data_IF_855176886538
#
_entry.id   IF_855176886538
#
_cell.length_a   1.000
_cell.length_b   1.000
_cell.length_c   1.000
_cell.angle_alpha   90.00
_cell.angle_beta   90.00
_cell.angle_gamma   90.00
#
_symmetry.space_group_name_H-M   'P 1'
#
loop_
_entity.id
_entity.type
_entity.pdbx_description
1 polymer ?
#
# COMPACT_ATOMS: atom_id res chain seq x y z
N UNK A 1 -0.19 25.89 42.16
CA UNK A 1 -0.54 24.23 42.40
C UNK A 1 -1.40 23.83 41.03
N UNK A 2 -0.86 23.19 40.09
CA UNK A 2 -1.84 22.63 38.55
C UNK A 2 -2.57 21.61 39.17
N UNK A 3 -4.00 22.54 39.10
CA UNK A 3 -5.10 21.75 39.19
C UNK A 3 -4.95 20.24 38.24
N UNK A 4 -5.71 18.92 39.18
CA UNK A 4 -5.14 18.07 38.22
C UNK A 4 -6.42 17.13 38.80
N UNK A 5 -7.28 16.86 37.64
CA UNK A 5 -8.05 16.00 37.62
C UNK A 5 -7.74 14.15 37.44
N UNK A 6 -8.58 13.61 37.91
CA UNK A 6 -8.64 11.99 37.60
C UNK A 6 -9.19 12.08 36.18
N UNK A 7 -8.47 10.94 35.22
CA UNK A 7 -9.36 9.81 34.27
C UNK A 7 -9.40 9.00 34.85
N UNK A 8 -10.89 8.59 34.71
CA UNK A 8 -10.98 7.20 35.19
C UNK A 8 -12.18 6.73 33.98
N UNK A 9 -11.38 6.53 32.66
CA UNK A 9 -12.34 5.43 31.94
C UNK A 9 -11.58 4.26 31.74
N UNK A 10 -12.14 3.52 31.19
CA UNK A 10 -12.15 2.05 30.69
C UNK A 10 -11.25 2.02 29.43
N UNK A 11 -10.46 1.05 29.56
CA UNK A 11 -9.30 0.56 28.61
C UNK A 11 -9.07 -0.93 28.57
N UNK A 12 -8.89 -1.11 27.51
CA UNK A 12 -8.23 -2.43 27.01
C UNK A 12 -7.31 -2.69 28.38
N UNK A 13 -7.11 -3.80 29.05
CA UNK A 13 -5.92 -4.17 30.16
C UNK A 13 -4.42 -4.53 29.61
N UNK A 14 -4.26 -5.11 28.48
CA UNK A 14 -3.43 -5.29 27.25
C UNK A 14 -2.50 -4.45 27.23
N UNK A 15 -3.65 -3.07 26.90
CA UNK A 15 -2.84 -1.65 26.38
C UNK A 15 -2.89 -0.93 27.46
N UNK A 16 -3.10 -1.13 28.65
CA UNK A 16 -2.53 0.23 29.64
C UNK A 16 -1.27 -0.95 30.17
N UNK A 17 -1.10 -2.28 30.22
CA UNK A 17 0.10 -2.92 30.80
C UNK A 17 1.17 -2.72 29.75
N UNK A 18 1.00 -2.71 28.40
CA UNK A 18 2.02 -2.56 27.50
C UNK A 18 2.28 -0.94 27.71
N UNK A 19 1.31 0.22 27.79
CA UNK A 19 1.60 1.32 27.66
C UNK A 19 2.59 1.82 29.21
N UNK A 20 2.13 0.92 30.61
CA UNK A 20 3.05 1.02 31.50
C UNK A 20 4.63 0.64 31.28
N UNK A 21 4.10 -0.69 30.76
CA UNK A 21 5.87 -0.80 30.67
C UNK A 21 6.48 0.15 29.64
N UNK A 22 5.39 0.40 28.83
CA UNK A 22 6.68 1.46 27.76
C UNK A 22 6.77 3.01 28.59
N UNK A 23 6.05 3.41 29.74
CA UNK A 23 6.42 4.11 30.78
C UNK A 23 7.56 3.74 31.85
N UNK A 24 7.41 2.60 32.03
CA UNK A 24 8.64 2.36 33.02
C UNK A 24 10.62 2.01 32.37
N UNK A 25 9.85 1.61 30.95
CA UNK A 25 11.06 1.69 29.98
C UNK A 25 11.69 2.74 29.60
N UNK A 26 11.55 3.93 29.45
CA UNK A 26 11.64 5.32 29.01
C UNK A 26 12.21 6.37 30.47
N UNK A 27 11.18 5.93 31.59
CA UNK A 27 11.57 6.72 32.69
C UNK A 27 11.90 5.67 34.07
N UNK A 28 12.66 4.73 34.03
CA UNK A 28 12.63 3.60 34.72
C UNK A 28 11.53 3.36 36.30
N UNK A 29 10.69 4.20 36.25
CA UNK A 29 9.23 4.06 36.90
C UNK A 29 8.41 4.38 36.48
N UNK A 30 7.58 3.49 37.33
CA UNK A 30 6.07 4.26 36.76
C UNK A 30 5.27 5.15 37.57
N UNK A 31 5.77 5.19 38.58
CA UNK A 31 4.59 6.41 39.43
C UNK A 31 5.61 7.83 39.30
N UNK A 32 4.53 8.65 39.06
CA UNK A 32 4.89 10.20 38.76
C UNK A 32 4.80 10.57 37.44
N UNK A 33 4.99 9.17 36.75
CA UNK A 33 5.45 9.89 35.01
C UNK A 33 4.18 9.19 34.09
N UNK A 34 3.63 8.16 34.34
CA UNK A 34 2.35 8.07 33.71
C UNK A 34 0.94 8.72 33.74
N UNK A 35 0.80 10.05 34.41
CA UNK A 35 0.03 11.11 34.27
C UNK A 35 0.30 11.85 33.17
N UNK A 36 1.78 12.21 33.63
CA UNK A 36 2.41 13.04 31.92
C UNK A 36 2.60 12.91 31.35
N UNK A 37 2.76 11.14 31.02
CA UNK A 37 2.35 10.73 29.98
C UNK A 37 1.31 10.31 28.76
N UNK A 38 0.33 10.30 29.71
CA UNK A 38 -1.31 9.95 29.42
C UNK A 38 -1.41 10.86 28.84
N UNK A 39 -1.00 12.42 29.86
CA UNK A 39 -1.37 13.77 29.50
C UNK A 39 -0.79 14.25 27.79
N UNK A 40 0.35 13.81 27.22
CA UNK A 40 1.10 13.85 26.70
C UNK A 40 0.36 13.02 25.43
N UNK A 41 -0.01 12.08 25.63
CA UNK A 41 -0.42 10.99 24.47
C UNK A 41 -1.90 11.81 24.26
N UNK A 42 -2.68 12.04 25.43
CA UNK A 42 -4.01 13.24 24.81
C UNK A 42 -3.59 14.59 23.80
N UNK A 43 -2.47 15.44 24.41
CA UNK A 43 -2.34 16.33 23.24
C UNK A 43 -2.19 16.12 22.38
N UNK A 44 -1.02 14.94 22.09
CA UNK A 44 -0.47 14.33 20.48
C UNK A 44 -1.61 13.70 19.76
N UNK A 45 -2.40 13.52 20.33
CA UNK A 45 -3.26 12.74 19.39
C UNK A 45 -5.16 13.54 19.21
N UNK A 46 -4.72 14.98 19.38
CA UNK A 46 -5.65 15.89 19.41
C UNK A 46 -4.94 17.22 18.25
N UNK A 47 -3.96 16.99 18.18
CA UNK A 47 -2.60 17.33 17.12
C UNK A 47 -2.83 19.29 18.00
N UNK A 48 -3.02 19.40 19.38
CA UNK A 48 -3.46 20.29 20.19
C UNK A 48 -2.03 20.84 20.94
N UNK A 49 -1.12 20.41 20.35
CA UNK A 49 0.75 20.26 21.27
C UNK A 49 1.56 21.78 20.36
N UNK A 50 2.26 21.82 20.68
CA UNK A 50 3.29 22.98 19.88
C UNK A 50 3.99 22.49 18.53
N UNK A 51 3.78 21.48 18.29
CA UNK A 51 4.46 20.77 17.14
C UNK A 51 3.18 20.54 15.82
N UNK A 52 2.14 20.86 16.25
CA UNK A 52 0.57 21.12 14.99
C UNK A 52 1.37 21.74 14.09
N UNK A 53 1.59 22.85 14.18
CA UNK A 53 2.25 23.77 13.45
C UNK A 53 3.14 23.52 12.60
N UNK A 54 4.02 22.51 13.04
CA UNK A 54 5.16 21.81 11.93
C UNK A 54 4.75 20.57 10.86
N UNK A 55 3.73 20.15 11.67
CA UNK A 55 3.23 18.93 11.15
C UNK A 55 2.30 19.61 9.84
N UNK A 56 1.41 20.25 10.02
CA UNK A 56 0.77 21.24 8.82
C UNK A 56 1.87 21.78 8.09
N UNK A 57 2.84 22.30 7.83
CA UNK A 57 3.60 22.36 7.05
C UNK A 57 4.41 21.59 6.28
N UNK A 58 4.61 20.29 7.03
CA UNK A 58 5.28 19.12 6.56
C UNK A 58 3.92 18.56 5.38
N UNK A 59 2.91 18.53 5.73
CA UNK A 59 1.38 18.42 5.35
C UNK A 59 1.22 19.04 3.90
N UNK A 60 1.69 20.82 3.96
CA UNK A 60 1.70 20.95 2.67
C UNK A 60 2.77 21.12 1.65
N UNK A 61 4.26 20.61 2.39
CA UNK A 61 5.01 20.24 1.23
C UNK A 61 4.72 19.06 0.58
N UNK A 62 4.54 17.98 1.44
CA UNK A 62 3.67 16.95 1.04
C UNK A 62 2.88 17.36 -0.32
N UNK A 63 1.69 18.20 -0.03
CA UNK A 63 0.89 18.69 -1.04
C UNK A 63 1.71 19.33 -2.19
N UNK A 64 2.58 20.23 -2.25
CA UNK A 64 2.84 20.85 -2.82
C UNK A 64 3.88 19.59 -3.85
N UNK A 65 4.54 18.50 -3.62
CA UNK A 65 5.06 17.59 -4.32
C UNK A 65 3.68 16.33 -5.19
N UNK A 66 2.45 16.99 -5.07
CA UNK A 66 1.58 16.12 -5.50
C UNK A 66 1.35 15.09 -4.31
N UNK A 67 1.77 14.61 -2.96
CA UNK A 67 1.61 13.49 -2.52
C UNK A 67 0.38 13.82 -1.56
N UNK A 68 -0.09 12.95 -1.10
CA UNK A 68 -0.97 12.88 0.18
C UNK A 68 -0.28 12.87 1.55
N UNK A 69 -0.96 13.93 2.59
CA UNK A 69 -0.68 13.45 3.85
C UNK A 69 -1.41 12.17 4.07
N UNK A 70 -0.88 11.14 4.39
CA UNK A 70 -2.17 10.20 5.28
C UNK A 70 -2.08 10.48 6.34
N UNK A 71 -3.29 10.57 6.62
CA UNK A 71 -4.42 11.04 7.11
C UNK A 71 -4.12 10.39 8.40
N UNK A 72 -3.34 11.24 9.45
CA UNK A 72 -3.20 11.36 10.85
C UNK A 72 -4.53 11.34 11.36
N UNK A 73 -5.72 11.23 11.27
CA UNK A 73 -7.16 11.38 11.82
C UNK A 73 -8.02 9.47 11.41
N UNK A 74 -6.98 9.54 10.08
CA UNK A 74 -7.55 7.59 9.81
C UNK A 74 -6.44 6.44 10.66
N UNK A 75 -5.14 7.23 10.64
CA UNK A 75 -4.45 6.17 11.27
C UNK A 75 -4.37 6.09 12.61
N UNK A 76 -4.85 6.77 13.07
CA UNK A 76 -5.69 7.08 14.79
C UNK A 76 -7.25 6.16 15.02
N UNK A 77 -7.73 5.82 13.70
CA UNK A 77 -9.22 4.67 13.44
C UNK A 77 -8.52 3.50 13.14
N UNK A 78 -7.48 2.95 12.99
CA UNK A 78 -7.16 1.69 12.10
C UNK A 78 -6.57 0.86 13.56
N UNK A 79 -7.35 -0.11 13.92
CA UNK A 79 -7.76 -1.20 14.80
C UNK A 79 -8.60 -1.92 15.64
N UNK A 80 -9.71 -2.12 14.77
CA UNK A 80 -11.14 -2.81 15.20
C UNK A 80 -11.41 -3.65 15.08
N UNK A 81 -10.62 -5.03 15.65
CA UNK A 81 -11.20 -6.12 15.67
C UNK A 81 -11.43 -7.12 16.58
N UNK A 82 -11.01 -6.59 18.09
CA UNK A 82 -10.98 -6.79 19.12
C UNK A 82 -11.11 -6.97 20.51
N UNK A 83 -11.59 -5.35 20.18
CA UNK A 83 -11.64 -4.30 21.61
C UNK A 83 -13.26 -4.53 22.53
N UNK A 84 -14.36 -4.91 21.70
CA UNK A 84 -15.46 -5.77 22.60
C UNK A 84 -15.35 -6.64 23.32
N UNK A 85 -14.41 -7.29 23.42
CA UNK A 85 -14.10 -8.93 24.07
C UNK A 85 -13.08 -8.78 24.98
N UNK A 86 -12.07 -7.87 24.94
CA UNK A 86 -11.42 -7.92 25.86
C UNK A 86 -11.68 -7.54 27.68
N UNK A 87 -10.68 -8.24 28.48
CA UNK A 87 -10.68 -7.92 29.94
C UNK A 87 -10.01 -6.36 30.02
N UNK A 88 -11.12 -5.64 30.85
CA UNK A 88 -10.74 -4.06 30.61
C UNK A 88 -10.24 -3.16 32.20
N UNK A 89 -9.01 -2.51 32.18
CA UNK A 89 -8.91 -2.19 33.51
C UNK A 89 -9.18 -0.27 33.50
N UNK A 90 -9.59 0.23 34.74
CA UNK A 90 -10.09 1.45 35.23
C UNK A 90 -8.25 2.14 34.91
N UNK A 91 -7.87 2.83 34.24
CA UNK A 91 -7.13 4.18 34.11
C UNK A 91 -7.34 5.24 35.38
N UNK A 92 -6.60 4.99 36.63
CA UNK A 92 -7.22 5.87 37.09
C UNK A 92 -5.57 7.48 37.35
N UNK A 93 -4.96 7.81 36.50
CA UNK A 93 -3.95 8.65 36.66
C UNK A 93 -4.87 10.12 36.88
N UNK A 94 -3.56 11.05 37.40
CA UNK A 94 -4.55 12.20 37.29
C UNK A 94 -3.62 13.31 35.84
N UNK A 95 -4.37 13.84 35.55
CA UNK A 95 -3.98 15.02 34.30
C UNK A 95 -4.56 16.32 34.53
N UNK A 96 -4.11 17.38 33.68
CA UNK A 96 -4.79 18.75 33.47
C UNK A 96 -6.31 18.62 33.07
N UNK A 97 -7.07 18.92 34.04
CA UNK A 97 -8.46 19.28 33.69
C UNK A 97 -8.59 19.44 32.09
N UNK A 98 -8.22 20.65 31.79
CA UNK A 98 -8.15 21.36 30.28
C UNK A 98 -7.97 20.39 29.37
N UNK A 99 -6.97 19.76 29.58
CA UNK A 99 -6.22 18.42 28.65
C UNK A 99 -7.69 17.36 28.36
N UNK A 100 -7.86 16.97 29.46
CA UNK A 100 -8.82 16.21 29.66
C UNK A 100 -10.10 16.22 28.83
N UNK A 101 -10.81 17.77 29.38
CA UNK A 101 -12.13 18.32 28.94
C UNK A 101 -11.85 18.49 27.60
N UNK A 102 -11.09 18.81 26.55
CA UNK A 102 -10.23 18.38 25.24
C UNK A 102 -10.45 17.60 24.60
N UNK A 103 -9.88 16.52 24.96
CA UNK A 103 -9.36 15.38 24.54
C UNK A 103 -10.82 14.51 24.65
N UNK A 104 -11.97 14.82 25.61
CA UNK A 104 -13.46 14.50 25.56
C UNK A 104 -14.02 15.34 24.51
N UNK A 105 -13.93 16.34 24.22
CA UNK A 105 -14.78 17.35 23.77
C UNK A 105 -14.45 16.51 21.96
N UNK A 106 -12.87 16.64 21.86
CA UNK A 106 -12.14 15.41 20.26
C UNK A 106 -12.91 14.45 20.44
N UNK A 107 -12.75 13.52 20.87
CA UNK A 107 -13.03 12.05 20.71
C UNK A 107 -14.51 12.25 20.16
N UNK A 108 -15.66 12.86 21.39
CA UNK A 108 -16.98 13.02 20.56
C UNK A 108 -17.26 13.96 19.54
N UNK A 109 -16.67 14.70 18.98
CA UNK A 109 -16.73 15.10 17.48
C UNK A 109 -16.34 14.06 16.26
N UNK A 110 -14.64 14.28 16.38
CA UNK A 110 -14.09 13.44 15.39
C UNK A 110 -14.71 11.69 15.37
N UNK A 111 -14.58 11.27 16.54
CA UNK A 111 -14.44 9.79 16.48
C UNK A 111 -16.19 9.16 16.99
N UNK A 112 -16.84 8.31 16.65
CA UNK A 112 -18.11 7.73 17.11
C UNK A 112 -17.48 6.45 18.19
N UNK A 113 -16.32 6.92 19.01
CA UNK A 113 -15.64 6.18 19.85
C UNK A 113 -16.43 6.11 21.27
N UNK A 114 -16.39 5.41 22.17
CA UNK A 114 -16.38 5.49 23.71
C UNK A 114 -14.94 6.34 24.05
N UNK A 115 -14.66 7.38 24.53
CA UNK A 115 -13.76 7.81 25.47
C UNK A 115 -12.06 6.95 25.93
N UNK A 116 -12.72 5.96 26.56
CA UNK A 116 -11.93 4.58 26.92
C UNK A 116 -11.07 4.09 25.69
N UNK A 117 -11.63 4.14 24.30
CA UNK A 117 -11.11 3.44 23.03
C UNK A 117 -10.27 4.63 22.63
N UNK A 118 -10.49 5.96 22.59
CA UNK A 118 -10.19 7.33 21.87
C UNK A 118 -8.96 6.98 23.07
N UNK A 119 -9.11 7.20 24.69
CA UNK A 119 -7.66 7.33 24.80
C UNK A 119 -6.75 5.66 24.95
N UNK A 120 -7.09 5.01 24.58
CA UNK A 120 -6.20 3.51 24.26
C UNK A 120 -5.96 3.79 22.70
N UNK A 121 -6.34 4.31 21.95
CA UNK A 121 -6.15 4.94 20.58
C UNK A 121 -4.68 5.98 20.99
N UNK A 122 -4.64 6.92 21.71
CA UNK A 122 -3.90 8.15 22.15
C UNK A 122 -2.48 6.88 22.52
N UNK A 123 -2.50 6.35 23.64
CA UNK A 123 -1.74 5.61 24.35
C UNK A 123 -0.41 4.65 23.48
N UNK A 124 -1.51 3.97 22.25
CA UNK A 124 -0.93 3.41 20.90
C UNK A 124 -0.03 3.84 20.12
N UNK A 125 -0.78 5.41 20.36
CA UNK A 125 0.11 6.28 19.11
C UNK A 125 1.42 6.44 19.69
N UNK A 126 0.98 7.38 21.06
CA UNK A 126 2.55 7.43 22.14
C UNK A 126 3.38 6.25 21.80
N UNK A 127 3.19 5.06 22.55
CA UNK A 127 3.77 4.33 22.51
C UNK A 127 4.80 3.58 21.11
N UNK A 128 3.96 4.05 20.10
CA UNK A 128 4.50 4.09 18.78
C UNK A 128 5.88 5.10 18.07
N UNK A 129 5.85 5.96 19.13
CA UNK A 129 6.77 7.19 18.99
C UNK A 129 6.04 8.53 18.69
N UNK A 130 4.49 8.65 19.02
CA UNK A 130 3.80 9.45 18.66
C UNK A 130 3.69 10.31 17.68
N UNK A 131 3.88 11.43 17.47
CA UNK A 131 3.85 12.81 16.72
C UNK A 131 5.12 12.62 15.72
N UNK A 132 6.21 12.22 16.88
CA UNK A 132 7.33 12.77 15.60
C UNK A 132 7.97 11.47 15.01
N UNK A 133 7.11 10.19 15.27
CA UNK A 133 7.64 9.39 14.00
C UNK A 133 6.77 9.34 13.14
N UNK A 134 5.39 10.18 13.29
CA UNK A 134 4.81 10.39 12.10
C UNK A 134 4.79 11.38 11.23
N UNK A 135 5.49 13.16 11.75
CA UNK A 135 6.44 13.88 11.15
C UNK A 135 7.29 13.20 10.50
N UNK A 136 8.45 12.59 10.99
CA UNK A 136 9.83 11.83 10.42
C UNK A 136 9.13 10.96 9.36
N UNK A 137 8.10 10.30 9.23
CA UNK A 137 7.82 8.87 8.24
C UNK A 137 7.69 10.13 7.10
N UNK A 138 6.28 11.21 7.26
CA UNK A 138 6.01 11.90 6.17
C UNK A 138 7.63 12.79 5.67
N UNK A 139 8.25 13.25 6.62
CA UNK A 139 9.69 13.72 6.06
C UNK A 139 10.68 13.12 5.19
N UNK A 140 10.10 11.61 5.65
CA UNK A 140 11.17 10.70 4.91
C UNK A 140 10.28 10.61 3.14
N UNK A 141 9.00 10.82 3.41
CA UNK A 141 8.65 10.65 2.10
C UNK A 141 8.74 11.57 1.43
N UNK A 142 9.08 13.20 1.67
CA UNK A 142 9.49 14.64 1.37
C UNK A 142 11.06 14.41 0.85
N UNK A 143 11.86 13.24 1.53
CA UNK A 143 13.08 13.19 1.12
C UNK A 143 13.64 12.48 0.01
N UNK A 144 13.03 11.04 -0.24
CA UNK A 144 12.61 10.43 -1.43
C UNK A 144 12.14 10.83 -2.45
N UNK A 145 11.05 11.69 -2.71
CA UNK A 145 11.04 12.65 -3.56
C UNK A 145 11.68 13.73 -4.10
N UNK A 146 12.49 13.94 -2.93
CA UNK A 146 13.66 15.32 -3.62
C UNK A 146 14.48 14.91 -3.74
N UNK A 147 15.28 13.57 -3.77
CA UNK A 147 16.27 12.67 -3.40
C UNK A 147 15.61 12.02 -5.60
N UNK A 148 14.78 11.98 -5.45
CA UNK A 148 14.40 11.40 -6.82
C UNK A 148 14.35 12.43 -7.97
N UNK A 149 13.78 13.64 -7.46
CA UNK A 149 13.99 14.82 -8.45
C UNK A 149 15.22 15.45 -8.32
N UNK A 150 16.20 15.12 -7.70
CA UNK A 150 17.50 15.64 -7.71
C UNK A 150 18.27 14.76 -8.27
N UNK A 151 18.17 13.17 -8.33
CA UNK A 151 18.44 12.26 -9.42
C UNK A 151 18.59 12.91 -10.76
N UNK A 152 16.94 13.27 -10.86
CA UNK A 152 16.26 13.69 -12.55
C UNK A 152 17.46 14.75 -12.90
N UNK A 153 17.30 15.41 -11.90
CA UNK A 153 18.22 16.97 -12.18
C UNK A 153 19.53 16.92 -12.65
N UNK A 154 20.63 15.96 -11.71
CA UNK A 154 21.39 15.34 -12.39
C UNK A 154 21.75 15.24 -13.30
N UNK A 155 20.22 14.95 -13.80
CA UNK A 155 20.64 14.73 -15.31
C UNK A 155 20.48 16.05 -16.84
N UNK A 156 20.52 17.41 -15.76
CA UNK A 156 20.62 18.62 -16.12
C UNK A 156 19.55 18.91 -16.57
N UNK A 157 18.24 18.63 -16.89
CA UNK A 157 17.05 19.42 -17.16
C UNK A 157 16.12 19.14 -15.50
N UNK A 158 15.16 20.23 -15.60
CA UNK A 158 14.37 20.30 -14.73
C UNK A 158 13.32 19.42 -14.31
N UNK A 159 12.42 19.24 -13.43
CA UNK A 159 11.42 17.70 -12.96
C UNK A 159 10.91 17.87 -13.92
N UNK A 160 11.29 16.41 -14.91
CA UNK A 160 10.83 15.93 -16.12
C UNK A 160 9.20 16.46 -16.72
N UNK A 161 8.77 17.20 -17.87
CA UNK A 161 7.64 17.29 -18.02
C UNK A 161 6.19 16.36 -17.63
N UNK A 162 6.45 15.23 -18.03
CA UNK A 162 5.90 13.94 -17.73
C UNK A 162 6.04 14.02 -15.79
N UNK A 163 6.76 14.42 -14.84
CA UNK A 163 6.14 14.16 -13.95
C UNK A 163 5.40 15.70 -13.29
N UNK A 164 6.01 16.43 -13.84
CA UNK A 164 5.00 17.86 -13.67
C UNK A 164 3.65 18.09 -14.05
N UNK A 165 3.20 17.53 -15.33
CA UNK A 165 2.25 16.65 -15.48
C UNK A 165 1.22 15.89 -14.19
N UNK A 166 1.50 14.77 -13.88
CA UNK A 166 1.58 13.92 -13.19
C UNK A 166 1.50 14.16 -11.66
N UNK A 167 1.96 15.72 -11.58
CA UNK A 167 2.00 16.55 -10.21
C UNK A 167 0.52 17.17 -10.39
N UNK A 168 0.33 17.50 -11.85
CA UNK A 168 -0.72 18.37 -11.77
C UNK A 168 -1.80 18.03 -11.71
N UNK A 169 -1.79 16.71 -12.01
CA UNK A 169 -3.68 15.61 -11.98
C UNK A 169 -3.79 15.03 -10.92
N UNK A 170 -2.50 14.70 -10.19
CA UNK A 170 -2.89 14.81 -8.57
C UNK A 170 -2.96 15.49 -7.53
N UNK A 171 -2.85 16.90 -7.60
CA UNK A 171 -3.30 18.10 -6.90
C UNK A 171 -4.89 18.58 -7.22
N UNK A 172 -5.27 18.21 -8.68
CA UNK A 172 -6.75 18.53 -9.06
C UNK A 172 -7.98 17.19 -8.57
N UNK A 173 -7.11 16.17 -8.14
CA UNK A 173 -8.11 14.97 -7.69
C UNK A 173 -8.08 15.28 -6.35
N UNK A 174 -9.53 14.99 -5.40
CA UNK A 174 -10.01 14.85 -4.15
C UNK A 174 -9.67 13.47 -3.48
N UNK A 175 -9.22 13.45 -2.11
CA UNK A 175 -9.30 12.11 -1.37
C UNK A 175 -9.84 10.73 -1.93
N UNK A 176 -10.94 11.02 -2.54
CA UNK A 176 -11.76 9.80 -3.20
C UNK A 176 -11.79 10.34 -4.08
N UNK A 177 -11.99 9.79 -5.21
CA UNK A 177 -12.15 10.20 -6.88
C UNK A 177 -12.84 9.30 -7.27
N UNK A 178 -13.18 9.47 -8.56
CA UNK A 178 -14.18 8.41 -9.87
C UNK A 178 -12.70 7.86 -10.91
N UNK A 179 -13.24 7.29 -11.34
CA UNK A 179 -12.23 6.98 -13.01
C UNK A 179 -12.01 7.80 -13.47
N UNK A 180 -14.11 8.34 -13.96
CA UNK A 180 -14.00 9.37 -14.77
C UNK A 180 -13.87 10.77 -14.39
N UNK A 181 -12.84 10.78 -13.11
CA UNK A 181 -12.55 12.02 -12.26
C UNK A 181 -11.00 12.01 -12.95
N UNK A 182 -10.35 11.02 -12.74
CA UNK A 182 -9.24 10.92 -12.58
C UNK A 182 -8.58 11.01 -14.15
N UNK A 183 -9.76 10.31 -15.52
CA UNK A 183 -9.18 10.49 -16.53
C UNK A 183 -9.46 11.83 -17.34
N UNK A 184 -10.42 12.86 -16.57
CA UNK A 184 -10.46 13.98 -16.70
C UNK A 184 -9.62 15.04 -16.32
N UNK A 185 -9.11 14.42 -15.09
CA UNK A 185 -7.62 15.30 -14.96
C UNK A 185 -6.31 14.71 -15.79
N UNK A 186 -6.52 13.64 -16.05
CA UNK A 186 -5.36 13.75 -17.10
C UNK A 186 -5.47 14.30 -18.65
N UNK A 187 -6.46 14.05 -18.84
CA UNK A 187 -6.99 14.85 -20.23
C UNK A 187 -6.52 16.16 -20.21
N UNK A 188 -6.72 16.92 -18.97
CA UNK A 188 -6.80 18.26 -18.88
C UNK A 188 -4.86 18.60 -18.94
N UNK A 189 -4.18 17.69 -18.09
CA UNK A 189 -3.14 17.83 -17.69
C UNK A 189 -1.54 17.35 -19.27
N UNK A 190 -2.17 16.23 -19.64
CA UNK A 190 -1.19 15.55 -19.84
C UNK A 190 -1.89 15.04 -21.56
N UNK A 191 -3.39 14.97 -22.01
CA UNK A 191 -4.00 14.76 -23.22
C UNK A 191 -5.37 13.43 -23.15
N UNK A 192 -5.76 12.96 -23.99
CA UNK A 192 -6.85 12.24 -23.88
C UNK A 192 -6.73 10.86 -24.63
N UNK A 193 -5.51 10.49 -25.01
CA UNK A 193 -5.51 9.25 -25.53
C UNK A 193 -5.12 8.08 -25.22
N UNK A 194 -5.81 7.06 -25.44
CA UNK A 194 -5.67 5.82 -24.72
C UNK A 194 -4.35 5.17 -23.83
N UNK A 195 -3.21 5.34 -24.71
CA UNK A 195 -1.79 4.96 -24.16
C UNK A 195 -2.11 6.40 -23.20
N UNK A 196 -1.78 7.48 -23.54
CA UNK A 196 -1.63 8.21 -22.00
C UNK A 196 -2.37 8.14 -20.89
N UNK A 197 -4.14 8.12 -20.98
CA UNK A 197 -4.66 7.70 -19.61
C UNK A 197 -4.34 6.49 -18.98
N UNK A 198 -3.74 5.72 -20.27
CA UNK A 198 -3.36 3.99 -19.21
C UNK A 198 -1.83 4.44 -18.55
N UNK A 199 -0.89 5.35 -19.26
CA UNK A 199 0.25 5.35 -18.17
C UNK A 199 0.22 6.72 -16.85
N UNK A 200 -0.84 7.68 -17.58
CA UNK A 200 -0.75 8.63 -15.99
C UNK A 200 -1.48 7.89 -15.20
N UNK A 201 -2.42 7.14 -15.44
CA UNK A 201 -3.38 6.19 -14.80
C UNK A 201 -2.61 5.69 -13.76
N UNK A 202 -1.45 4.67 -13.83
CA UNK A 202 -0.94 3.96 -13.13
C UNK A 202 -0.04 4.80 -12.39
N UNK A 203 1.17 5.85 -13.13
CA UNK A 203 2.05 6.81 -12.12
C UNK A 203 0.90 7.59 -10.84
N UNK A 204 -0.13 8.19 -11.19
CA UNK A 204 -1.29 8.81 -10.83
C UNK A 204 -1.67 7.87 -9.58
N UNK A 205 -1.95 6.37 -9.36
CA UNK A 205 -2.10 6.06 -8.76
C UNK A 205 -1.58 5.60 -7.60
N UNK A 206 -0.20 5.35 -8.28
CA UNK A 206 1.08 4.77 -7.46
C UNK A 206 1.54 6.15 -7.05
N UNK A 207 1.30 6.94 -7.07
CA UNK A 207 1.93 8.39 -6.68
C UNK A 207 0.93 8.89 -5.35
N UNK A 208 -0.28 8.84 -5.43
CA UNK A 208 -1.17 9.00 -4.62
C UNK A 208 -1.35 7.85 -3.48
N UNK A 209 -0.91 6.68 -3.70
CA UNK A 209 -1.32 5.20 -2.77
C UNK A 209 -2.60 5.15 -2.69
N UNK A 210 -3.32 4.87 -3.77
CA UNK A 210 -4.71 5.17 -4.06
C UNK A 210 -5.14 3.57 -4.55
N UNK A 211 -6.13 2.60 -4.61
CA UNK A 211 -6.34 1.59 -5.43
C UNK A 211 -7.77 1.46 -5.87
N UNK A 212 -8.34 0.85 -6.36
CA UNK A 212 -9.76 0.79 -6.45
C UNK A 212 -10.52 -0.09 -5.61
N UNK A 213 -11.24 1.09 -5.40
CA UNK A 213 -12.17 0.58 -3.98
C UNK A 213 -12.76 -1.33 -4.20
N UNK A 214 -12.57 -2.14 -3.55
CA UNK A 214 -13.26 -3.20 -3.56
C UNK A 214 -14.47 -3.85 -4.25
N UNK A 215 -15.24 -2.84 -3.69
CA UNK A 215 -16.86 -3.14 -4.28
C UNK A 215 -17.23 -2.21 -5.75
N UNK A 216 -16.20 -1.22 -5.85
CA UNK A 216 -16.90 -0.20 -7.04
C UNK A 216 -15.71 0.47 -7.46
N UNK A 217 -15.23 -0.62 -8.50
CA UNK A 217 -14.14 -0.26 -9.79
C UNK A 217 -13.94 0.78 -10.38
N UNK A 218 -14.88 1.28 -10.00
CA UNK A 218 -15.12 3.05 -10.63
C UNK A 218 -14.40 4.28 -9.47
N UNK A 219 -14.51 3.54 -7.88
CA UNK A 219 -13.64 4.80 -6.88
C UNK A 219 -12.73 4.67 -7.06
N UNK A 220 -11.62 5.19 -6.78
CA UNK A 220 -10.04 5.30 -6.13
C UNK A 220 -10.48 5.57 -4.72
N UNK A 221 -9.78 5.01 -3.80
CA UNK A 221 -9.85 5.22 -2.29
C UNK A 221 -8.37 5.04 -2.03
N UNK A 222 -7.84 5.71 -0.96
CA UNK A 222 -6.24 5.28 -0.16
C UNK A 222 -6.15 4.02 -0.13
N UNK A 223 -4.72 2.95 -0.48
CA UNK A 223 -4.90 1.57 0.13
C UNK A 223 -5.52 1.30 1.74
N UNK A 224 -4.94 2.05 2.27
CA UNK A 224 -5.14 1.67 3.87
C UNK A 224 -7.00 1.73 4.04
N UNK A 225 -7.58 2.31 3.49
CA UNK A 225 -8.98 2.39 3.56
C UNK A 225 -9.57 1.67 2.72
N UNK A 226 -9.28 0.77 1.47
CA UNK A 226 -9.18 -0.63 0.71
C UNK A 226 -8.80 -1.11 1.42
N UNK A 227 -8.19 -1.74 2.58
CA UNK A 227 -8.01 -2.39 3.33
C UNK A 227 -8.72 -2.58 4.48
N UNK A 228 -9.50 -1.74 4.89
CA UNK A 228 -10.40 -1.89 6.33
C UNK A 228 -12.30 -2.34 5.14
N UNK A 229 -12.18 -1.72 4.13
CA UNK A 229 -13.65 -2.35 3.65
C UNK A 229 -13.29 -3.51 3.38
N UNK A 230 -12.10 -3.73 2.55
CA UNK A 230 -11.61 -5.56 2.59
C UNK A 230 -12.34 -6.52 3.57
N UNK A 231 -11.54 -5.93 4.91
CA UNK A 231 -11.66 -6.34 5.96
C UNK A 231 -13.14 -6.87 6.70
N UNK A 232 -13.68 -5.64 6.67
CA UNK A 232 -15.41 -5.51 7.15
C UNK A 232 -16.47 -6.11 6.11
N UNK A 233 -15.87 -6.63 4.23
CA UNK A 233 -16.72 -7.05 3.88
C UNK A 233 -16.54 -8.39 3.32
N UNK A 234 -15.39 -9.06 3.71
CA UNK A 234 -14.46 -10.49 3.22
C UNK A 234 -14.45 -10.11 1.76
N UNK A 235 -14.38 -8.98 1.19
CA UNK A 235 -13.87 -8.86 -0.23
C UNK A 235 -12.20 -8.76 -0.68
N UNK A 236 -11.75 -8.70 -1.50
CA UNK A 236 -9.98 -9.28 -2.16
C UNK A 236 -9.79 -7.93 -1.08
N UNK A 237 -8.43 -8.35 -0.40
CA UNK A 237 -7.80 -6.96 0.04
C UNK A 237 -6.75 -6.36 -1.57
N UNK A 238 -6.31 -4.82 -1.13
CA UNK A 238 -5.43 -4.52 -2.34
C UNK A 238 -4.36 -5.34 -1.94
N UNK A 239 -3.65 -5.72 -1.56
CA UNK A 239 -2.62 -6.82 -1.15
C UNK A 239 -2.85 -8.19 -1.62
N UNK A 240 -3.74 -8.01 -2.25
CA UNK A 240 -4.32 -9.76 -2.77
C UNK A 240 -3.95 -9.59 -4.31
N UNK A 241 -4.00 -10.53 -5.40
CA UNK A 241 -2.91 -10.61 -6.28
C UNK A 241 -4.06 -9.41 -7.37
N UNK A 242 -4.10 -9.51 -8.53
CA UNK A 242 -4.78 -8.54 -9.40
C UNK A 242 -5.84 -9.10 -9.94
N UNK A 243 -5.50 -10.36 -10.01
CA UNK A 243 -6.49 -10.92 -10.83
C UNK A 243 -8.13 -11.72 -9.78
N UNK A 244 -7.53 -11.50 -8.33
CA UNK A 244 -8.66 -11.52 -7.38
C UNK A 244 -9.85 -10.09 -7.05
N UNK A 245 -8.68 -9.11 -7.17
CA UNK A 245 -9.48 -7.51 -7.34
C UNK A 245 -9.66 -7.07 -8.50
N UNK A 246 -9.31 -7.58 -9.36
CA UNK A 246 -10.09 -6.75 -11.06
C UNK A 246 -10.95 -7.42 -11.76
N UNK A 247 -11.36 -6.35 -12.21
CA UNK A 247 -11.83 -7.61 -13.37
C UNK A 247 -11.31 -7.45 -14.20
N UNK A 248 -11.30 -8.43 -15.59
CA UNK A 248 -10.58 -9.05 -16.24
C UNK A 248 -9.79 -7.79 -17.42
N UNK A 249 -10.94 -7.50 -17.77
CA UNK A 249 -11.11 -6.01 -18.41
C UNK A 249 -9.73 -4.94 -18.10
N UNK A 250 -9.87 -4.88 -16.87
CA UNK A 250 -8.63 -3.87 -16.31
C UNK A 250 -7.29 -4.81 -15.59
N UNK A 251 -7.27 -6.36 -16.09
CA UNK A 251 -5.59 -6.97 -15.85
C UNK A 251 -5.14 -6.39 -17.23
N UNK A 252 -3.38 -6.07 -16.99
CA UNK A 252 -2.73 -6.04 -17.95
C UNK A 252 -2.37 -7.14 -18.26
N UNK A 253 -1.43 -7.27 -19.34
CA UNK A 253 -0.80 -8.61 -19.37
C UNK A 253 0.03 -9.03 -18.64
N UNK A 254 0.64 -8.76 -17.95
CA UNK A 254 1.19 -9.27 -17.12
C UNK A 254 0.74 -9.59 -15.74
N UNK A 255 -0.23 -8.77 -15.66
CA UNK A 255 -1.36 -9.43 -14.80
C UNK A 255 -2.32 -10.68 -14.92
N UNK A 256 -2.31 -10.59 -15.73
CA UNK A 256 -2.86 -12.13 -16.55
C UNK A 256 -2.33 -13.37 -16.90
N UNK A 257 -0.76 -12.90 -16.95
CA UNK A 257 -0.14 -14.02 -16.88
C UNK A 257 0.27 -14.65 -15.59
N UNK A 258 0.71 -13.55 -14.87
CA UNK A 258 0.35 -13.54 -12.91
C UNK A 258 -0.69 -14.52 -12.56
N UNK A 259 -1.62 -13.95 -12.86
CA UNK A 259 -2.68 -14.88 -12.41
C UNK A 259 -2.71 -16.41 -13.31
N UNK A 260 -2.66 -16.57 -14.42
CA UNK A 260 -2.30 -18.13 -14.91
C UNK A 260 -1.28 -18.82 -13.69
N UNK A 261 -0.65 -18.30 -13.68
CA UNK A 261 1.03 -18.64 -13.17
C UNK A 261 0.12 -18.64 -11.22
N UNK A 262 -0.90 -18.18 -11.04
CA UNK A 262 -1.13 -18.36 -9.25
C UNK A 262 -2.22 -19.42 -9.20
N UNK A 263 -3.09 -19.28 -10.02
CA UNK A 263 -4.15 -20.22 -10.03
C UNK A 263 -3.45 -21.44 -10.47
N UNK A 264 -2.33 -21.88 -11.22
CA UNK A 264 -2.23 -23.27 -11.55
C UNK A 264 -1.75 -23.59 -10.04
N UNK A 265 -1.06 -23.06 -9.62
CA UNK A 265 -0.22 -22.86 -8.35
C UNK A 265 -0.42 -23.06 -7.06
N UNK A 266 -2.12 -22.21 -6.96
CA UNK A 266 -3.02 -22.84 -6.09
C UNK A 266 -3.40 -24.25 -6.36
N UNK A 267 -4.28 -24.23 -7.85
CA UNK A 267 -4.51 -26.00 -8.27
C UNK A 267 -3.78 -26.84 -7.48
N UNK A 268 -2.37 -26.46 -7.88
CA UNK A 268 -1.31 -27.65 -7.48
C UNK A 268 -1.10 -27.70 -5.83
N UNK A 269 -1.33 -26.77 -5.35
CA UNK A 269 -1.58 -27.17 -3.37
C UNK A 269 -2.40 -27.79 -2.81
N UNK A 270 -3.88 -27.72 -4.06
CA UNK A 270 -4.51 -28.71 -4.17
C UNK A 270 -4.60 -30.18 -4.01
N UNK A 271 -3.44 -30.44 -4.51
CA UNK A 271 -3.34 -32.47 -5.15
C UNK A 271 -1.94 -32.05 -4.27
N UNK A 272 -1.91 -33.79 -3.72
CA UNK A 272 -0.94 -34.43 -2.92
C UNK A 272 0.32 -34.42 -3.39
N UNK A 273 0.49 -34.18 -4.75
CA UNK A 273 1.50 -34.59 -5.52
C UNK A 273 2.08 -33.41 -5.92
N UNK A 274 1.32 -32.05 -5.22
CA UNK A 274 1.64 -30.46 -5.38
C UNK A 274 2.15 -30.13 -7.38
N UNK A 275 1.29 -31.03 -7.90
CA UNK A 275 1.81 -31.09 -9.48
C UNK A 275 0.37 -30.86 -10.29
N UNK A 276 0.17 -29.83 -11.24
CA UNK A 276 -1.28 -28.97 -11.86
C UNK A 276 -0.42 -28.64 -13.40
N UNK A 277 -1.94 -29.25 -14.24
CA UNK A 277 -1.45 -28.88 -15.31
C UNK A 277 -2.76 -28.09 -15.62
N UNK A 278 -2.94 -26.72 -17.06
CA UNK A 278 -3.43 -25.78 -17.53
C UNK A 278 -3.53 -26.47 -18.92
N UNK A 279 -4.33 -26.49 -19.72
CA UNK A 279 -4.34 -25.94 -21.20
C UNK A 279 -4.99 -24.87 -21.23
N UNK A 280 -5.38 -24.64 -23.17
CA UNK A 280 -6.12 -23.40 -22.95
C UNK A 280 -7.49 -23.09 -22.90
N UNK A 281 -8.04 -24.12 -22.60
CA UNK A 281 -9.63 -24.46 -22.02
C UNK A 281 -9.49 -24.07 -21.00
N UNK A 282 -8.82 -24.57 -19.64
CA UNK A 282 -8.45 -24.52 -18.01
C UNK A 282 -8.42 -23.08 -18.60
N UNK A 283 -7.46 -22.37 -18.63
CA UNK A 283 -6.78 -20.76 -18.59
C UNK A 283 -8.47 -20.12 -18.96
N UNK A 284 -9.11 -20.76 -20.05
CA UNK A 284 -9.65 -19.63 -20.57
C UNK A 284 -11.29 -19.78 -19.63
N UNK A 285 -11.80 -20.56 -19.10
CA UNK A 285 -12.42 -21.46 -18.05
C UNK A 285 -12.61 -20.89 -16.64
N UNK A 286 -11.86 -21.77 -16.25
CA UNK A 286 -11.10 -21.89 -15.03
C UNK A 286 -10.39 -20.39 -14.21
N UNK A 287 -9.81 -19.93 -15.29
CA UNK A 287 -9.06 -18.81 -14.77
C UNK A 287 -9.64 -17.39 -15.38
N UNK A 288 -10.00 -17.32 -15.95
CA UNK A 288 -10.41 -15.89 -16.14
C UNK A 288 -12.37 -16.24 -16.98
N UNK A 289 -13.01 -17.03 -16.42
CA UNK A 289 -14.44 -17.14 -16.74
C UNK A 289 -15.08 -16.98 -17.87
N UNK A 290 -14.19 -17.50 -19.02
CA UNK A 290 -14.12 -17.76 -20.24
C UNK A 290 -14.20 -16.12 -20.78
N UNK A 291 -13.74 -15.08 -20.22
CA UNK A 291 -13.54 -13.92 -21.02
C UNK A 291 -12.53 -13.51 -22.09
N UNK A 292 -11.48 -14.57 -21.97
CA UNK A 292 -10.32 -15.28 -22.98
C UNK A 292 -10.36 -15.41 -24.00
N UNK A 293 -9.97 -14.84 -24.86
CA UNK A 293 -10.15 -15.59 -26.23
C UNK A 293 -9.12 -16.85 -26.38
N UNK A 294 -9.38 -17.67 -27.54
CA UNK A 294 -8.54 -19.28 -27.00
C UNK A 294 -7.61 -19.06 -27.66
N UNK A 295 -7.41 -18.16 -28.64
CA UNK A 295 -5.80 -17.09 -29.50
C UNK A 295 -4.92 -16.79 -28.07
N UNK A 296 -5.97 -16.09 -27.51
CA UNK A 296 -5.15 -14.89 -26.12
C UNK A 296 -4.86 -15.96 -25.37
N UNK A 297 -5.84 -16.53 -24.69
CA UNK A 297 -4.91 -17.92 -23.94
C UNK A 297 -4.06 -18.50 -24.03
N UNK A 298 -3.70 -18.99 -25.13
CA UNK A 298 -2.53 -19.92 -25.74
C UNK A 298 -1.50 -19.01 -25.59
N UNK A 299 -1.48 -17.49 -26.01
CA UNK A 299 -0.05 -16.73 -25.66
C UNK A 299 -0.11 -16.56 -24.30
N UNK A 300 -0.94 -16.45 -23.30
CA UNK A 300 -1.13 -16.22 -22.19
C UNK A 300 -0.51 -17.63 -21.34
N UNK A 301 -0.66 -18.53 -22.01
CA UNK A 301 -0.13 -19.99 -21.82
C UNK A 301 1.34 -20.01 -21.93
N UNK A 302 1.96 -19.33 -23.00
CA UNK A 302 3.35 -19.45 -23.77
C UNK A 302 4.02 -18.50 -22.61
N UNK A 303 3.86 -17.18 -22.98
CA UNK A 303 4.18 -16.22 -21.99
C UNK A 303 4.70 -16.45 -20.02
N UNK A 304 3.38 -17.38 -19.39
CA UNK A 304 3.46 -17.80 -18.50
C UNK A 304 4.63 -19.36 -18.56
N UNK A 305 4.82 -19.93 -18.90
CA UNK A 305 6.40 -20.76 -19.62
C UNK A 305 7.35 -19.84 -18.87
N UNK A 306 7.48 -18.75 -19.14
CA UNK A 306 9.18 -18.45 -19.37
C UNK A 306 9.55 -17.82 -17.47
N UNK A 307 8.49 -18.16 -16.60
CA UNK A 307 8.87 -18.19 -15.53
C UNK A 307 9.57 -19.70 -15.08
N UNK A 308 10.21 -19.58 -13.82
CA UNK A 308 10.54 -20.39 -12.98
C UNK A 308 9.58 -21.47 -12.71
N UNK A 309 9.79 -22.87 -12.62
CA UNK A 309 8.84 -23.39 -12.26
C UNK A 309 7.84 -24.24 -13.17
N UNK A 310 7.42 -23.13 -13.98
CA UNK A 310 6.39 -23.62 -15.05
C UNK A 310 6.84 -23.57 -16.60
N UNK A 311 6.42 -24.82 -16.81
CA UNK A 311 6.79 -25.11 -18.40
C UNK A 311 5.71 -25.83 -19.07
N UNK A 312 5.96 -25.97 -20.90
CA UNK A 312 4.85 -26.10 -21.72
C UNK A 312 5.00 -27.80 -21.44
N UNK A 313 4.23 -28.58 -21.56
CA UNK A 313 4.56 -30.34 -21.73
C UNK A 313 2.92 -30.81 -23.00
N UNK A 314 3.87 -31.57 -24.14
CA UNK A 314 2.74 -31.67 -24.89
C UNK A 314 2.00 -33.19 -23.94
N UNK A 315 0.47 -33.01 -24.31
CA UNK A 315 -0.19 -33.79 -23.44
C UNK A 315 -0.38 -35.02 -24.57
N UNK A 316 -1.28 -36.27 -24.27
CA UNK A 316 -1.05 -37.76 -25.01
C UNK A 316 -2.05 -37.35 -26.56
N UNK A 317 -2.64 -36.65 -26.22
CA UNK A 317 -3.56 -35.69 -27.08
C UNK A 317 -2.50 -34.76 -28.23
N UNK A 318 -1.44 -34.65 -28.17
CA UNK A 318 -0.50 -33.52 -28.95
C UNK A 318 -1.02 -32.34 -28.14
N UNK A 319 -1.73 -31.57 -27.67
CA UNK A 319 -2.23 -30.43 -26.73
C UNK A 319 -1.16 -30.05 -25.91
N UNK A 320 -0.50 -29.08 -26.61
CA UNK A 320 0.36 -28.16 -24.93
C UNK A 320 -0.39 -27.56 -24.16
N UNK A 321 0.20 -28.33 -22.87
CA UNK A 321 -0.86 -27.95 -21.10
C UNK A 321 0.59 -26.93 -20.59
N UNK A 322 0.27 -26.23 -19.79
CA UNK A 322 1.21 -25.28 -18.74
C UNK A 322 1.17 -26.29 -17.50
N UNK A 323 2.41 -26.69 -17.04
CA UNK A 323 2.11 -27.84 -16.11
C UNK A 323 3.08 -26.64 -14.86
N UNK A 324 3.21 -27.14 -13.66
CA UNK A 324 3.90 -26.37 -12.47
C UNK A 324 4.14 -27.65 -11.62
N UNK A 325 5.21 -27.56 -10.67
CA UNK A 325 5.81 -28.48 -9.60
C UNK A 325 6.10 -27.42 -8.89
N UNK A 326 5.68 -27.86 -7.14
CA UNK A 326 5.68 -26.63 -6.23
C UNK A 326 6.99 -26.59 -5.80
N UNK A 327 7.74 -27.18 -5.82
CA UNK A 327 9.27 -27.01 -5.78
C UNK A 327 10.18 -26.21 -6.47
N UNK A 328 9.34 -25.98 -7.96
CA UNK A 328 10.01 -25.48 -8.73
C UNK A 328 9.86 -23.66 -8.68
N UNK A 329 8.68 -23.58 -8.69
CA UNK A 329 7.61 -22.16 -8.94
C UNK A 329 8.39 -21.16 -7.56
N UNK A 330 8.79 -20.11 -8.09
CA UNK A 330 9.00 -18.97 -8.36
C UNK A 330 8.31 -18.63 -7.01
N UNK A 331 9.18 -18.19 -6.01
CA UNK A 331 8.48 -17.61 -4.20
C UNK A 331 7.57 -16.48 -3.97
N UNK A 332 7.70 -15.83 -4.89
CA UNK A 332 6.39 -14.93 -5.25
C UNK A 332 5.27 -15.32 -5.29
N UNK A 333 5.11 -16.04 -6.54
CA UNK A 333 3.72 -16.82 -6.94
C UNK A 333 3.21 -17.97 -5.89
N UNK A 334 4.24 -18.38 -5.04
CA UNK A 334 3.63 -19.38 -3.97
C UNK A 334 3.44 -18.47 -2.90
N UNK A 335 3.54 -17.48 -2.22
CA UNK A 335 3.03 -16.71 -1.32
C UNK A 335 1.91 -15.99 -1.49
N UNK A 336 2.00 -15.77 -2.89
CA UNK A 336 0.66 -15.15 -3.50
C UNK A 336 -0.46 -15.72 -3.27
N UNK A 337 -0.09 -17.24 -3.79
CA UNK A 337 -1.28 -18.48 -3.53
C UNK A 337 -1.63 -18.90 -2.43
N UNK A 338 -1.24 -18.46 -1.37
CA UNK A 338 -0.98 -18.95 0.25
C UNK A 338 -0.46 -20.03 0.63
N UNK A 339 0.44 -20.56 -0.23
CA UNK A 339 1.21 -21.77 -0.07
C UNK A 339 2.16 -22.27 0.99
N UNK A 340 2.82 -20.72 1.30
CA UNK A 340 4.21 -20.71 1.91
C UNK A 340 3.59 -20.25 3.42
N UNK A 341 2.25 -19.88 3.97
CA UNK A 341 1.86 -19.67 5.02
C UNK A 341 1.46 -21.08 5.73
N UNK A 342 0.80 -22.19 4.74
CA UNK A 342 0.94 -23.53 5.74
C UNK A 342 2.07 -24.21 5.95
N UNK A 343 3.51 -23.92 5.48
CA UNK A 343 4.19 -24.96 5.53
C UNK A 343 4.66 -24.42 7.28
N UNK A 344 4.50 -23.57 7.87
CA UNK A 344 4.67 -23.23 8.93
C UNK A 344 4.06 -24.01 10.05
N UNK A 345 2.85 -24.63 9.92
CA UNK A 345 2.00 -25.16 10.99
C UNK A 345 2.37 -27.36 11.01
N UNK A 346 3.24 -27.69 10.35
CA UNK A 346 3.67 -28.76 10.38
C UNK A 346 4.97 -29.07 10.70
N UNK A 347 5.65 -28.50 11.53
CA UNK A 347 7.32 -28.24 11.71
C UNK A 347 6.63 -29.02 13.28
N UNK A 348 6.71 -30.34 13.71
CA UNK A 348 7.47 -31.18 14.53
C UNK A 348 7.34 -32.42 14.38
N UNK A 349 8.54 -32.31 13.27
CA UNK A 349 9.33 -34.04 13.64
C UNK A 349 10.53 -33.76 12.32
N UNK A 350 11.77 -33.66 12.48
CA UNK A 350 12.37 -34.67 11.70
C UNK A 350 14.14 -34.03 12.19
N UNK A 351 14.43 -34.19 12.37
CA UNK A 351 16.21 -34.87 12.65
C UNK A 351 17.07 -34.21 11.45
N UNK A 352 18.09 -33.85 11.97
CA UNK A 352 19.35 -33.36 11.45
C UNK A 352 19.70 -34.82 10.52
N UNK A 353 20.36 -34.81 9.40
CA UNK A 353 21.61 -35.43 8.70
C UNK A 353 22.78 -34.49 8.45
N UNK A 354 23.50 -33.97 8.81
CA UNK A 354 24.30 -33.44 7.95
C UNK A 354 25.32 -34.61 7.02
N UNK A 355 25.45 -34.60 5.89
CA UNK A 355 26.79 -35.15 5.44
C UNK A 355 26.92 -34.38 3.89
N UNK A 356 28.22 -34.27 4.06
CA UNK A 356 29.23 -33.41 2.93
C UNK A 356 28.81 -34.74 1.00
N UNK A 357 29.34 -33.84 0.56
CA UNK A 357 30.45 -33.81 -0.60
C UNK A 357 30.44 -33.16 -1.88
N UNK A 358 31.23 -32.68 -2.28
CA UNK A 358 31.61 -32.88 -4.05
C UNK A 358 31.39 -31.44 -5.15
N UNK A 359 32.42 -30.63 -4.87
CA UNK A 359 32.72 -29.94 -5.95
C UNK A 359 32.34 -30.60 -7.80
N UNK A 360 32.10 -29.82 -8.26
CA UNK A 360 33.35 -29.44 -9.54
C UNK A 360 32.42 -28.23 -10.85
N UNK A 361 32.19 -27.67 -10.88
CA UNK A 361 33.24 -26.75 -12.21
C UNK A 361 32.14 -26.92 -14.05
N UNK A 362 32.14 -25.50 -14.50
CA UNK A 362 31.87 -24.91 -15.91
C UNK A 362 31.34 -24.07 -16.35
N UNK A 363 32.20 -23.23 -16.61
CA UNK A 363 32.05 -22.05 -17.77
C UNK A 363 30.81 -21.49 -18.28
N UNK A 364 30.89 -20.66 -19.31
CA UNK A 364 30.23 -19.67 -20.53
C UNK A 364 28.72 -18.79 -20.43
N UNK A 365 28.70 -17.38 -20.49
CA UNK A 365 29.14 -16.39 -21.45
C UNK A 365 27.97 -16.47 -22.55
N UNK A 366 27.82 -15.70 -23.32
CA UNK A 366 26.95 -14.63 -23.63
C UNK A 366 25.88 -13.65 -23.68
N UNK A 367 26.18 -12.61 -23.49
CA UNK A 367 26.38 -11.41 -24.45
C UNK A 367 24.76 -10.97 -25.57
N UNK A 368 24.59 -10.10 -25.17
CA UNK A 368 23.17 -9.92 -26.71
C UNK A 368 22.94 -8.48 -26.04
N UNK A 369 23.19 -7.12 -26.44
CA UNK A 369 22.92 -5.62 -26.73
C UNK A 369 21.64 -5.36 -27.06
N UNK A 370 20.45 -4.88 -26.69
CA UNK A 370 19.49 -5.03 -27.98
C UNK A 370 18.91 -3.28 -27.62
N UNK A 371 19.94 -2.30 -28.50
CA UNK A 371 19.17 -0.75 -28.55
C UNK A 371 17.80 -0.33 -29.03
N UNK A 372 16.93 -0.20 -28.55
CA UNK A 372 15.56 0.33 -28.97
C UNK A 372 15.73 1.62 -29.24
N UNK A 373 15.97 2.52 -30.64
CA UNK A 373 15.43 3.22 -31.14
C UNK A 373 13.83 3.48 -31.20
N UNK A 374 13.36 5.07 -31.61
CA UNK A 374 11.65 5.00 -32.00
C UNK A 374 11.16 5.44 -30.61
N UNK A 375 10.17 6.89 -30.44
CA UNK A 375 9.72 7.48 -31.61
C UNK A 375 9.77 8.60 -31.08
N UNK A 376 10.26 9.70 -31.98
CA UNK A 376 9.93 11.15 -32.13
C UNK A 376 8.38 11.60 -32.24
N UNK A 377 7.63 11.58 -31.64
CA UNK A 377 6.04 12.64 -31.88
C UNK A 377 5.39 12.99 -30.88
N UNK A 378 6.40 13.65 -29.77
CA UNK A 378 5.40 14.84 -28.47
C UNK A 378 6.15 16.20 -29.01
N UNK A 379 6.75 16.92 -29.91
CA UNK A 379 7.04 18.27 -29.48
C UNK A 379 5.83 19.01 -30.15
N UNK A 380 4.58 18.66 -30.16
CA UNK A 380 3.54 19.38 -30.64
C UNK A 380 2.81 19.86 -29.51
N UNK A 381 2.62 18.52 -28.74
CA UNK A 381 2.02 18.99 -27.22
C UNK A 381 2.87 19.68 -25.68
N UNK A 382 3.82 19.85 -26.21
CA UNK A 382 5.15 21.05 -25.35
C UNK A 382 5.09 22.36 -25.50
N UNK A 383 4.75 22.72 -26.96
CA UNK A 383 4.74 24.12 -26.52
C UNK A 383 3.35 24.99 -26.70
N UNK A 384 2.09 24.33 -26.26
CA UNK A 384 0.94 24.79 -25.97
C UNK A 384 1.43 24.86 -24.06
N UNK A 385 1.88 24.02 -23.44
CA UNK A 385 1.59 23.94 -22.19
C UNK A 385 2.61 24.95 -21.60
N UNK A 386 3.70 25.13 -22.13
CA UNK A 386 4.69 26.20 -21.79
C UNK A 386 4.20 27.70 -22.49
N UNK A 387 3.24 27.62 -23.20
CA UNK A 387 2.06 29.07 -23.10
C UNK A 387 1.38 29.07 -22.29
N UNK A 388 0.72 28.12 -21.38
CA UNK A 388 -0.04 28.09 -20.52
C UNK A 388 0.43 28.59 -19.13
N UNK A 389 1.29 27.79 -18.20
CA UNK A 389 1.96 28.17 -17.43
C UNK A 389 2.80 30.02 -17.28
N UNK A 390 3.35 30.11 -18.73
CA UNK A 390 3.78 31.77 -18.77
C UNK A 390 3.00 32.68 -18.67
N UNK A 391 1.39 32.11 -19.35
CA UNK A 391 0.45 33.10 -19.02
C UNK A 391 0.12 33.54 -17.64
N UNK A 392 0.14 32.54 -16.77
CA UNK A 392 -0.39 32.66 -14.97
C UNK A 392 0.94 33.39 -14.01
N UNK A 393 2.00 33.96 -14.58
CA UNK A 393 2.63 34.87 -13.99
C UNK A 393 2.31 36.32 -14.42
N UNK A 394 1.32 37.00 -13.20
CA UNK A 394 1.09 38.40 -13.59
C UNK A 394 2.41 38.85 -12.60
N UNK A 395 2.99 40.16 -14.06
CA UNK A 395 3.94 41.15 -13.60
C UNK A 395 3.27 41.95 -12.34
N UNK A 396 3.91 42.50 -11.41
CA UNK A 396 3.98 42.74 -10.44
C UNK A 396 4.74 44.31 -10.94
N UNK A 397 3.72 44.54 -11.61
CA UNK A 397 3.96 46.16 -11.64
C UNK A 397 3.86 47.40 -10.92
N UNK A 398 4.97 47.96 -10.15
CA UNK A 398 5.15 49.23 -8.89
C UNK A 398 4.68 48.95 -7.59
#
# INVERSE_FOLDING_TARGET
MTRTVKVDWRVPSKEWEAFSEYVSREHGEIKGYVGREVEKAMREYMDADEFADIEERIDRLLRAAGRRPADAAEEKTLSESSVDSDETTRVRCRVDPDVKDEFSAYVKRETDDRLGIGLTRALKERRRGGRARRAGEKLRRIEDDAAGLLEELGSGDGLSLREKRTIAVCNDLSEQFTRSELESAIEIHAGGSDPTLRDYTERVTERLDVVSHPHNPDLFVPTERAEELASETDAASPSDPAIDRKPYENLTRDEKVHGVRLELARDAAKRSNGKAQFGTADIREEVFDGNAPASYARSLMHDAADADGFRIRSGSTGENRLAVTLTDAASDVLADAGVLANSKNDETTSTTNEDADGADRVEGADDMGGTNEVEQDDEDADAEFNRLLSARTPANAD
#
